data_IF_326526153349
#
_entry.id   IF_326526153349
#
_cell.length_a   1.000
_cell.length_b   1.000
_cell.length_c   1.000
_cell.angle_alpha   90.00
_cell.angle_beta   90.00
_cell.angle_gamma   90.00
#
_symmetry.space_group_name_H-M   'P 1'
#
loop_
_entity.id
_entity.type
_entity.pdbx_description
1 polymer ?
#
# COMPACT_ATOMS: atom_id res chain seq x y z
N UNK A 1 -7.52 -15.46 10.94
CA UNK A 1 -6.34 -15.50 10.71
C UNK A 1 -5.15 -13.92 10.62
N UNK A 2 -4.23 -14.14 10.58
CA UNK A 2 -3.54 -12.49 11.16
C UNK A 2 -2.49 -12.35 9.37
N UNK A 3 -3.08 -11.33 9.29
CA UNK A 3 -2.02 -10.72 7.92
C UNK A 3 -1.74 -9.58 7.94
N UNK A 4 -0.02 -9.31 7.48
CA UNK A 4 0.51 -8.55 6.66
C UNK A 4 0.48 -7.92 5.33
N UNK A 5 -0.27 -7.32 4.80
CA UNK A 5 -0.77 -6.66 3.66
C UNK A 5 0.43 -5.45 3.21
N UNK A 6 2.02 -6.06 2.53
CA UNK A 6 2.79 -4.34 2.05
C UNK A 6 2.26 -4.10 0.59
N UNK A 7 1.09 -3.21 -0.04
CA UNK A 7 1.44 -2.90 -1.57
C UNK A 7 2.12 -1.79 -1.66
N UNK A 8 3.36 -2.24 -2.64
CA UNK A 8 4.03 -1.09 -3.74
C UNK A 8 3.67 -0.44 -4.61
N UNK A 9 3.54 0.10 -4.42
CA UNK A 9 2.64 1.36 -5.40
C UNK A 9 3.78 1.64 -6.69
N UNK A 10 3.20 1.15 -8.38
CA UNK A 10 3.83 1.44 -9.38
C UNK A 10 5.09 0.15 -9.15
N UNK A 11 4.66 -1.09 -8.04
CA UNK A 11 6.02 -2.25 -8.06
C UNK A 11 5.73 -2.67 -9.57
N UNK A 12 6.43 -2.83 -10.33
CA UNK A 12 6.89 -3.66 -11.51
C UNK A 12 7.58 -4.63 -11.33
N UNK A 13 7.76 -6.22 -11.56
CA UNK A 13 8.62 -6.89 -11.41
C UNK A 13 9.54 -6.40 -11.49
N UNK A 14 10.21 -5.70 -12.81
CA UNK A 14 11.36 -5.06 -13.40
C UNK A 14 12.40 -4.37 -12.21
N UNK A 15 11.58 -3.58 -11.38
CA UNK A 15 12.11 -2.99 -10.45
C UNK A 15 13.04 -4.17 -9.33
N UNK A 16 12.10 -4.97 -8.96
CA UNK A 16 13.15 -6.05 -7.93
C UNK A 16 13.93 -6.95 -8.46
N UNK A 17 13.26 -7.47 -9.81
CA UNK A 17 14.85 -8.41 -10.73
C UNK A 17 16.16 -7.47 -10.57
N UNK A 18 16.05 -6.10 -11.08
CA UNK A 18 17.05 -5.36 -11.26
C UNK A 18 18.42 -4.73 -9.72
N UNK A 19 17.57 -4.85 -8.66
CA UNK A 19 18.11 -4.16 -7.19
C UNK A 19 18.41 -5.48 -6.36
N UNK A 20 19.53 -5.61 -5.23
CA UNK A 20 19.40 -6.00 -4.19
C UNK A 20 18.23 -6.36 -3.18
N UNK A 21 17.43 -7.83 -2.92
CA UNK A 21 16.63 -7.86 -2.37
C UNK A 21 16.09 -8.65 -1.67
N UNK A 22 17.07 -9.04 -0.82
CA UNK A 22 17.51 -10.21 -0.09
C UNK A 22 16.34 -10.56 1.15
N UNK A 23 15.99 -9.57 1.48
CA UNK A 23 14.47 -9.97 2.18
C UNK A 23 13.49 -10.52 1.61
N UNK A 24 12.82 -9.73 0.27
CA UNK A 24 12.11 -10.21 -0.43
C UNK A 24 12.58 -11.84 -0.79
N UNK A 25 13.54 -12.11 -1.31
CA UNK A 25 13.60 -13.01 -2.02
C UNK A 25 13.90 -14.23 -0.66
N UNK A 26 14.41 -13.98 0.64
CA UNK A 26 14.03 -14.68 1.53
C UNK A 26 12.65 -14.95 1.71
N UNK A 27 11.43 -14.14 1.84
CA UNK A 27 10.15 -14.34 1.81
C UNK A 27 9.87 -15.37 0.33
N UNK A 28 10.07 -14.87 -0.66
CA UNK A 28 9.81 -15.94 -1.75
C UNK A 28 10.31 -17.25 -1.31
N UNK A 29 11.86 -17.12 -0.96
CA UNK A 29 12.30 -18.99 -0.79
C UNK A 29 11.67 -20.07 0.48
N UNK A 30 10.72 -18.94 1.38
CA UNK A 30 10.02 -19.39 2.12
C UNK A 30 8.25 -19.69 2.04
N UNK A 31 8.28 -18.99 0.72
CA UNK A 31 6.58 -18.58 0.51
C UNK A 31 6.40 -19.32 -1.09
N UNK A 32 6.15 -18.68 -1.89
CA UNK A 32 6.12 -18.00 -3.10
C UNK A 32 5.76 -16.82 -4.06
N UNK A 33 6.58 -16.72 -4.98
CA UNK A 33 5.90 -15.48 -5.98
C UNK A 33 5.34 -16.01 -6.79
N UNK A 34 4.51 -14.98 -7.44
CA UNK A 34 3.81 -15.17 -8.61
C UNK A 34 3.74 -13.72 -9.23
N UNK A 35 3.16 -13.69 -10.16
CA UNK A 35 2.86 -12.47 -11.34
C UNK A 35 1.67 -12.58 -11.42
N UNK A 36 1.10 -11.66 -10.32
CA UNK A 36 -0.51 -11.60 -10.57
C UNK A 36 -0.97 -10.01 -11.63
N UNK A 37 -2.26 -10.03 -12.06
CA UNK A 37 -3.08 -9.27 -12.91
C UNK A 37 -3.86 -8.26 -12.09
N UNK A 38 -3.54 -6.78 -12.18
CA UNK A 38 -3.82 -6.16 -11.58
C UNK A 38 -5.43 -5.91 -12.59
N UNK A 39 -6.56 -4.78 -11.70
CA UNK A 39 -7.36 -4.81 -12.22
C UNK A 39 -7.63 -3.66 -13.21
N UNK A 40 -8.52 -3.29 -14.25
CA UNK A 40 -8.24 -2.36 -15.47
C UNK A 40 -9.58 -1.38 -15.09
N UNK A 41 -9.04 -0.11 -15.34
CA UNK A 41 -7.63 0.56 -15.04
C UNK A 41 -6.89 0.78 -14.04
N UNK A 42 -5.54 0.47 -14.77
CA UNK A 42 -4.22 -0.01 -13.55
C UNK A 42 -3.79 1.45 -13.23
N UNK A 43 -4.67 1.77 -11.88
CA UNK A 43 -4.65 3.25 -11.45
C UNK A 43 -4.83 2.83 -9.74
N UNK A 44 -4.66 3.41 -9.20
CA UNK A 44 -3.80 3.51 -8.02
C UNK A 44 -4.92 3.51 -6.75
N UNK A 45 -6.71 4.43 -6.96
CA UNK A 45 -7.28 4.31 -6.12
C UNK A 45 -8.05 2.53 -6.36
N UNK A 46 -8.56 2.51 -8.15
CA UNK A 46 -9.15 1.23 -8.22
C UNK A 46 -8.41 0.08 -7.68
N UNK A 47 -7.11 -0.25 -7.45
CA UNK A 47 -6.51 -1.51 -7.24
C UNK A 47 -6.35 -1.51 -5.88
N UNK A 48 -6.24 -0.23 -5.25
CA UNK A 48 -5.67 -0.27 -3.62
C UNK A 48 -7.31 -0.49 -3.65
N UNK A 49 -8.70 -0.15 -3.53
CA UNK A 49 -10.07 -0.69 -3.18
C UNK A 49 -10.11 -1.70 -3.58
N UNK A 50 -9.85 -2.50 -5.25
CA UNK A 50 -10.06 -3.98 -5.09
C UNK A 50 -9.29 -4.79 -4.17
N UNK A 51 -8.50 -4.53 -3.76
CA UNK A 51 -7.44 -4.99 -2.33
C UNK A 51 -7.90 -5.18 -1.10
N UNK A 52 -8.58 -3.58 -0.91
CA UNK A 52 -8.92 -3.60 0.48
C UNK A 52 -10.36 -3.89 0.74
N UNK A 53 -11.29 -4.11 -0.68
CA UNK A 53 -12.57 -4.98 -0.87
C UNK A 53 -12.94 -6.25 -0.99
N UNK A 54 -11.44 -6.54 -1.24
CA UNK A 54 -11.60 -8.30 -1.84
C UNK A 54 -12.41 -8.32 -2.74
N UNK A 55 -12.45 -7.57 -3.79
CA UNK A 55 -13.61 -7.28 -5.23
C UNK A 55 -13.00 -6.51 -6.32
N UNK A 56 -13.16 -6.44 -7.67
CA UNK A 56 -13.73 -5.99 -8.55
C UNK A 56 -14.54 -4.40 -8.85
N UNK A 57 -13.87 -3.25 -9.05
CA UNK A 57 -14.40 -2.38 -9.67
C UNK A 57 -15.98 -2.53 -9.79
N UNK A 58 -16.47 -3.58 -10.48
CA UNK A 58 -17.94 -3.22 -10.86
C UNK A 58 -18.61 -3.80 -9.48
N UNK A 59 -18.23 -4.28 -8.42
CA UNK A 59 -18.46 -4.56 -7.11
C UNK A 59 -18.06 -3.51 -6.64
N UNK A 60 -17.39 -3.18 -5.91
CA UNK A 60 -16.94 -1.97 -4.75
C UNK A 60 -17.03 -0.15 -5.37
N UNK A 61 -17.86 -0.06 -6.49
CA UNK A 61 -17.73 0.88 -7.26
C UNK A 61 -16.41 1.77 -7.76
N UNK A 62 -15.52 1.78 -7.49
CA UNK A 62 -14.28 2.53 -7.68
C UNK A 62 -13.50 2.38 -8.52
N UNK A 63 -13.60 3.04 -9.99
CA UNK A 63 -13.72 2.57 -11.47
C UNK A 63 -12.55 3.70 -12.03
N UNK A 64 -12.23 4.44 -11.14
CA UNK A 64 -10.87 5.95 -11.70
C UNK A 64 -11.30 6.28 -10.66
N UNK A 65 -9.99 7.53 -10.54
CA UNK A 65 -10.19 8.99 -9.46
C UNK A 65 -11.12 9.89 -9.27
N UNK A 66 -11.96 9.92 -10.91
CA UNK A 66 -13.36 10.48 -10.85
C UNK A 66 -14.30 10.01 -11.70
N UNK A 67 -15.08 10.64 -11.62
CA UNK A 67 -16.66 10.75 -12.79
C UNK A 67 -17.08 11.98 -13.47
N UNK A 68 -17.61 11.85 -14.45
CA UNK A 68 -18.39 12.98 -15.21
C UNK A 68 -19.67 12.95 -14.54
N UNK A 69 -20.14 13.57 -13.81
CA UNK A 69 -21.85 13.43 -13.19
C UNK A 69 -22.91 14.15 -14.73
N UNK A 70 -23.60 13.43 -14.93
CA UNK A 70 -24.47 13.59 -16.17
C UNK A 70 -25.10 14.55 -15.97
N UNK A 71 -25.93 14.44 -15.24
CA UNK A 71 -27.20 15.44 -13.98
C UNK A 71 -26.55 16.99 -14.63
N UNK A 72 -25.18 17.30 -13.43
CA UNK A 72 -24.67 18.48 -13.20
C UNK A 72 -23.52 18.46 -14.44
N UNK A 73 -22.54 17.87 -15.29
CA UNK A 73 -21.86 17.94 -15.75
C UNK A 73 -20.61 18.60 -15.20
N UNK A 74 -20.14 18.10 -14.08
CA UNK A 74 -19.10 18.42 -13.27
C UNK A 74 -18.40 16.71 -13.14
N UNK A 75 -16.70 16.94 -12.71
CA UNK A 75 -16.08 16.04 -12.46
C UNK A 75 -16.07 15.77 -11.35
N UNK A 76 -16.95 14.55 -10.37
CA UNK A 76 -16.30 14.25 -8.90
C UNK A 76 -15.80 13.19 -8.84
N UNK A 77 -15.05 13.42 -7.81
CA UNK A 77 -13.73 12.78 -7.24
C UNK A 77 -14.40 11.54 -6.26
N UNK A 78 -13.94 10.59 -6.73
CA UNK A 78 -13.80 9.49 -6.08
C UNK A 78 -13.01 8.65 -4.81
N UNK A 79 -12.55 9.92 -4.05
CA UNK A 79 -11.71 9.89 -2.79
C UNK A 79 -12.70 9.98 -1.21
N UNK A 80 -13.77 9.39 -1.39
CA UNK A 80 -14.17 9.32 0.02
C UNK A 80 -15.03 7.84 -0.08
N UNK A 81 -14.53 6.86 1.38
CA UNK A 81 -15.23 5.67 1.34
C UNK A 81 -16.98 6.30 1.41
N UNK A 82 -17.98 6.90 1.02
CA UNK A 82 -18.79 6.98 0.73
C UNK A 82 -19.03 6.37 -0.77
N UNK A 83 -18.43 6.04 -1.63
CA UNK A 83 -18.60 6.14 -2.93
C UNK A 83 -18.48 4.56 -2.71
N UNK A 84 -17.82 3.75 -1.82
CA UNK A 84 -18.00 1.96 -1.51
C UNK A 84 -18.85 1.56 -1.42
N UNK A 85 -18.80 0.59 -2.53
CA UNK A 85 -20.21 -0.49 -2.49
C UNK A 85 -20.40 -1.84 -2.22
N UNK A 86 -19.15 -2.41 -1.32
CA UNK A 86 -18.34 -3.09 -1.02
C UNK A 86 -17.63 -3.09 0.50
N UNK A 87 -17.89 -4.09 1.45
CA UNK A 87 -17.44 -3.69 2.98
C UNK A 87 -15.84 -3.40 2.57
N UNK A 88 -14.83 -3.34 3.27
CA UNK A 88 -13.83 -3.37 3.23
C UNK A 88 -13.01 -4.28 4.14
N UNK A 89 -11.79 -4.98 4.03
CA UNK A 89 -11.08 -6.04 4.54
C UNK A 89 -11.43 -5.66 6.35
N UNK A 90 -11.11 -4.46 6.69
CA UNK A 90 -11.04 -3.60 7.83
C UNK A 90 -12.46 -3.66 8.24
N UNK A 91 -13.35 -3.25 7.61
CA UNK A 91 -14.79 -3.91 8.69
C UNK A 91 -15.08 -4.73 8.95
N UNK A 92 -14.67 -5.84 8.04
CA UNK A 92 -14.79 -7.29 7.94
C UNK A 92 -14.09 -8.19 8.94
N UNK A 93 -13.07 -7.38 9.33
CA UNK A 93 -12.00 -7.88 10.72
C UNK A 93 -12.56 -7.45 11.60
N UNK A 94 -13.09 -6.53 11.87
CA UNK A 94 -13.40 -5.70 12.66
C UNK A 94 -15.08 -5.97 13.15
N UNK A 95 -15.45 -6.52 12.29
CA UNK A 95 -16.87 -7.21 12.57
C UNK A 95 -16.58 -9.31 12.74
N UNK A 96 -15.33 -9.40 12.56
CA UNK A 96 -15.14 -10.48 13.07
C UNK A 96 -14.10 -10.69 14.57
N UNK A 97 -13.54 -9.64 15.10
CA UNK A 97 -13.22 -9.05 16.47
C UNK A 97 -11.80 -9.15 16.48
N UNK A 98 -11.23 -8.59 15.13
CA UNK A 98 -9.70 -8.37 14.93
C UNK A 98 -9.21 -7.03 15.23
N UNK A 99 -7.93 -6.80 15.17
CA UNK A 99 -7.40 -5.29 15.38
C UNK A 99 -7.00 -5.02 14.08
N UNK A 100 -7.37 -4.20 13.78
CA UNK A 100 -7.33 -3.48 12.85
C UNK A 100 -6.70 -2.40 12.51
N UNK A 101 -5.38 -2.06 11.13
CA UNK A 101 -4.45 -1.01 10.77
C UNK A 101 -4.57 -0.75 9.69
N UNK A 102 -4.38 0.37 9.15
CA UNK A 102 -4.43 1.02 7.39
C UNK A 102 -2.93 2.21 8.04
N UNK A 103 -2.38 1.89 7.02
CA UNK A 103 -1.20 3.65 6.51
C UNK A 103 -1.07 3.36 5.06
N UNK A 104 -1.04 4.93 4.81
CA UNK A 104 -0.49 5.19 3.32
C UNK A 104 0.06 6.34 3.10
N UNK A 105 0.62 6.26 1.96
CA UNK A 105 0.89 7.56 1.97
C UNK A 105 0.41 8.82 2.00
N UNK A 106 -0.99 8.72 0.99
CA UNK A 106 -1.52 10.05 0.82
C UNK A 106 -3.36 9.72 1.73
N UNK A 107 -3.21 10.95 1.82
CA UNK A 107 -4.82 11.12 2.75
C UNK A 107 -5.78 10.75 1.99
N UNK A 108 -6.04 11.17 0.50
CA UNK A 108 -7.17 11.29 0.16
C UNK A 108 -7.55 9.37 -0.09
N UNK A 109 -6.42 8.75 -0.49
CA UNK A 109 -6.62 7.24 -0.47
C UNK A 109 -7.09 6.48 0.69
N UNK A 110 -6.55 7.12 1.82
CA UNK A 110 -6.67 7.12 3.41
C UNK A 110 -8.20 7.03 3.75
N UNK A 111 -8.82 8.02 3.24
CA UNK A 111 -10.43 8.06 3.58
C UNK A 111 -11.28 7.39 2.93
N UNK A 112 -10.35 6.71 2.19
CA UNK A 112 -11.17 5.09 1.36
C UNK A 112 -10.53 4.10 2.12
N UNK A 113 -9.77 3.64 2.29
CA UNK A 113 -9.04 2.55 2.73
C UNK A 113 -9.10 2.14 3.77
N UNK A 114 -8.91 3.21 4.75
CA UNK A 114 -9.51 3.15 6.43
C UNK A 114 -10.64 2.93 6.96
N UNK A 115 -11.47 3.29 5.77
CA UNK A 115 -13.13 3.00 6.35
C UNK A 115 -13.27 1.64 6.96
N UNK A 116 -13.54 1.72 8.58
CA UNK A 116 -13.66 0.92 9.81
C UNK A 116 -12.14 0.03 10.36
N UNK A 117 -11.16 0.86 9.71
CA UNK A 117 -10.21 0.34 10.60
C UNK A 117 -9.96 0.58 11.86
N UNK A 118 -9.54 0.43 13.29
CA UNK A 118 -9.55 0.51 14.25
C UNK A 118 -8.32 1.62 14.42
N UNK A 119 -7.04 1.46 13.58
CA UNK A 119 -5.59 2.46 13.03
C UNK A 119 -6.16 3.22 11.87
N UNK A 120 -6.33 4.11 11.78
CA UNK A 120 -5.94 4.70 10.33
C UNK A 120 -4.84 6.02 10.45
N UNK A 121 -3.96 5.58 9.04
CA UNK A 121 -2.96 6.59 8.95
C UNK A 121 -2.49 7.12 8.17
N UNK A 122 -2.63 7.93 7.75
CA UNK A 122 -1.44 8.57 6.45
C UNK A 122 -0.17 9.64 6.61
N UNK A 123 0.67 9.28 6.14
CA UNK A 123 2.13 9.81 5.95
C UNK A 123 1.57 11.86 5.59
N UNK A 124 0.92 11.91 5.20
CA UNK A 124 0.67 13.53 5.07
C UNK A 124 0.38 14.38 6.16
N UNK A 125 -0.38 13.52 7.59
CA UNK A 125 -0.90 14.06 8.83
C UNK A 125 -1.05 12.61 9.32
N UNK A 126 0.23 12.00 9.86
CA UNK A 126 0.81 11.29 10.72
C UNK A 126 0.31 11.73 12.35
N UNK A 127 -0.22 10.45 13.08
CA UNK A 127 -0.74 11.02 14.53
C UNK A 127 0.90 10.80 15.58
N UNK A 128 0.51 12.14 16.74
CA UNK A 128 1.70 12.66 16.97
C UNK A 128 2.84 11.69 17.64
N UNK A 129 2.23 10.19 17.58
CA UNK A 129 2.94 9.00 18.59
C UNK A 129 3.77 8.29 17.11
N UNK A 130 3.36 8.38 16.72
CA UNK A 130 3.96 7.76 15.21
C UNK A 130 5.29 8.32 14.78
N UNK A 131 5.27 10.31 15.02
CA UNK A 131 6.25 10.91 14.89
C UNK A 131 7.59 10.36 16.04
N UNK A 132 7.30 10.06 16.87
CA UNK A 132 8.05 9.85 18.21
C UNK A 132 8.92 8.36 17.44
N UNK A 133 8.43 7.33 17.11
CA UNK A 133 8.37 6.46 16.74
C UNK A 133 9.63 6.05 15.64
N UNK A 134 8.68 6.21 13.97
CA UNK A 134 9.52 6.49 13.18
C UNK A 134 10.18 7.27 12.74
N UNK A 135 10.37 8.42 13.31
CA UNK A 135 11.06 9.75 12.93
C UNK A 135 10.24 11.02 12.36
N UNK A 136 10.63 11.86 12.03
CA UNK A 136 10.21 13.23 11.08
C UNK A 136 9.58 12.69 10.21
N UNK A 137 8.41 12.77 9.94
CA UNK A 137 7.67 12.74 8.28
C UNK A 137 8.28 13.18 7.29
N UNK A 138 8.39 12.81 6.12
CA UNK A 138 8.91 13.06 4.95
C UNK A 138 8.03 13.59 3.84
N UNK A 139 8.71 14.61 3.37
CA UNK A 139 7.86 14.85 1.72
C UNK A 139 7.03 14.16 0.81
N UNK A 140 5.90 14.11 0.84
CA UNK A 140 5.16 13.56 -0.12
C UNK A 140 5.69 13.41 -1.89
N UNK A 141 6.04 14.13 -1.89
CA UNK A 141 7.44 13.78 -3.12
C UNK A 141 8.54 13.66 -3.08
N UNK A 142 8.95 12.18 -2.42
CA UNK A 142 10.23 11.73 -1.87
C UNK A 142 9.94 10.07 -1.85
N UNK A 143 11.07 9.51 -2.27
CA UNK A 143 11.10 8.16 -1.83
C UNK A 143 11.14 7.87 -0.35
N UNK A 144 11.91 8.85 0.25
CA UNK A 144 11.86 8.82 1.72
C UNK A 144 10.57 8.43 2.45
N UNK A 145 9.21 9.15 1.80
CA UNK A 145 8.34 8.79 2.19
C UNK A 145 7.67 7.26 2.63
N UNK A 146 8.42 6.90 1.33
CA UNK A 146 7.67 5.19 1.73
C UNK A 146 8.57 4.36 2.40
N UNK A 147 9.74 4.64 2.92
CA UNK A 147 10.83 3.94 4.03
C UNK A 147 10.10 4.56 5.30
N UNK A 148 9.84 5.90 6.00
CA UNK A 148 9.41 6.27 6.72
C UNK A 148 8.15 5.57 6.67
N UNK A 149 6.86 5.55 5.89
CA UNK A 149 6.11 4.84 6.27
C UNK A 149 5.80 3.14 6.58
N UNK A 150 6.85 2.51 5.75
CA UNK A 150 7.33 1.30 6.59
C UNK A 150 7.87 1.39 7.85
N UNK A 151 8.59 2.28 8.22
CA UNK A 151 8.75 2.19 9.86
C UNK A 151 7.90 2.67 11.08
N UNK A 152 6.93 3.68 9.88
CA UNK A 152 5.35 4.15 10.65
C UNK A 152 4.97 2.52 11.27
N UNK A 153 4.73 1.67 9.92
CA UNK A 153 3.85 0.83 10.48
C UNK A 153 4.54 -0.38 10.96
N UNK A 154 6.02 -0.35 11.19
CA UNK A 154 6.78 -1.10 12.05
C UNK A 154 6.25 -0.89 13.47
N UNK A 155 6.10 0.90 13.63
CA UNK A 155 6.14 0.92 15.09
C UNK A 155 4.42 0.33 15.42
N UNK A 156 3.63 0.41 14.56
CA UNK A 156 2.10 0.36 14.61
C UNK A 156 1.85 -1.44 15.14
N UNK A 157 2.88 -1.92 14.79
CA UNK A 157 3.01 -3.73 15.09
C UNK A 157 3.61 -3.89 16.45
N UNK A 158 4.62 -3.33 16.66
CA UNK A 158 5.01 -3.13 18.63
C UNK A 158 4.16 -2.43 19.22
N UNK A 159 3.50 -1.44 18.80
CA UNK A 159 2.68 -0.68 19.93
C UNK A 159 1.43 -0.85 20.10
N UNK A 160 0.80 -1.52 19.18
CA UNK A 160 -0.73 -1.82 18.67
C UNK A 160 -0.93 -3.25 18.48
N UNK A 161 0.07 -4.23 17.97
CA UNK A 161 -0.02 -4.93 18.03
C UNK A 161 -1.54 -5.51 17.13
N UNK A 162 -1.69 -5.17 15.65
CA UNK A 162 -3.10 -5.55 14.58
C UNK A 162 -2.51 -6.60 14.58
N UNK A 163 -4.01 -7.46 14.42
CA UNK A 163 -4.11 -8.81 13.61
C UNK A 163 -4.35 -8.52 12.59
N UNK A 164 -4.65 -7.64 11.38
CA UNK A 164 -4.58 -7.20 10.39
C UNK A 164 -4.01 -5.83 9.70
N UNK A 165 -3.04 -5.76 9.39
CA UNK A 165 -2.22 -4.39 8.82
C UNK A 165 -1.86 -4.79 7.03
N UNK A 166 -2.53 -3.19 6.72
CA UNK A 166 -2.18 -3.03 5.46
C UNK A 166 -1.88 -1.66 5.55
N UNK A 167 -0.51 -2.00 4.30
CA UNK A 167 0.55 -0.63 4.18
C UNK A 167 0.45 -0.38 2.60
N UNK A 168 0.05 0.77 2.18
CA UNK A 168 0.40 0.91 0.90
C UNK A 168 1.34 2.15 0.80
N UNK A 169 2.39 1.88 -0.34
CA UNK A 169 3.35 3.36 -0.41
C UNK A 169 2.45 3.81 -1.63
N UNK A 170 3.99 5.19 -2.07
CA UNK A 170 3.32 5.95 -3.29
C UNK A 170 3.98 5.51 -4.44
N UNK A 171 4.01 5.75 -5.67
CA UNK A 171 4.69 5.58 -7.16
C UNK A 171 5.63 6.54 -7.58
N UNK A 172 6.11 7.50 -6.62
CA UNK A 172 6.64 8.80 -7.00
C UNK A 172 7.76 8.39 -7.54
N UNK A 173 9.06 7.34 -6.96
CA UNK A 173 10.09 6.98 -7.62
C UNK A 173 10.08 6.68 -8.85
N UNK A 174 9.03 5.31 -9.50
CA UNK A 174 8.78 4.39 -10.42
C UNK A 174 8.17 5.68 -11.69
N UNK A 175 7.61 6.99 -11.19
CA UNK A 175 7.28 7.94 -12.31
C UNK A 175 8.10 8.50 -12.84
N UNK A 176 9.69 8.54 -11.81
CA UNK A 176 10.76 9.48 -12.28
C UNK A 176 12.10 8.95 -12.87
N UNK A 177 11.67 7.36 -12.26
CA UNK A 177 13.15 6.45 -12.61
C UNK A 177 12.75 5.24 -12.79
N UNK A 178 13.22 4.99 -14.28
CA UNK A 178 13.08 3.45 -14.36
C UNK A 178 13.71 2.38 -13.71
N UNK A 179 13.35 1.24 -14.25
CA UNK A 179 13.94 -0.09 -13.67
C UNK A 179 15.42 -0.12 -13.23
N UNK A 180 16.09 0.52 -14.64
CA UNK A 180 17.47 0.28 -14.48
C UNK A 180 18.19 1.15 -14.15
N UNK A 181 17.66 2.32 -13.52
CA UNK A 181 18.22 3.80 -13.11
C UNK A 181 18.68 3.52 -11.78
N UNK A 182 20.02 3.78 -11.25
CA UNK A 182 20.98 3.70 -9.74
C UNK A 182 19.84 4.22 -8.63
N UNK A 183 18.55 5.45 -9.06
CA UNK A 183 18.03 5.92 -7.97
C UNK A 183 17.14 5.08 -7.46
N UNK A 184 16.40 4.23 -8.76
CA UNK A 184 15.33 3.28 -8.48
C UNK A 184 15.69 1.85 -7.54
N UNK A 185 17.24 1.79 -8.28
CA UNK A 185 17.75 0.14 -7.73
C UNK A 185 18.25 0.96 -5.87
N UNK A 186 18.24 1.85 -5.75
CA UNK A 186 18.72 2.41 -4.30
C UNK A 186 17.46 2.48 -3.84
N UNK A 187 16.56 2.52 -4.28
CA UNK A 187 15.01 2.69 -3.27
C UNK A 187 14.35 2.34 -3.28
N UNK A 188 14.74 0.73 -4.10
CA UNK A 188 14.49 -0.27 -3.87
C UNK A 188 14.81 -1.33 -2.60
N UNK A 189 16.42 -1.35 -2.84
CA UNK A 189 17.19 -2.29 -1.76
C UNK A 189 16.59 -1.41 0.11
N UNK A 190 16.60 -0.36 -0.06
CA UNK A 190 16.15 0.11 1.10
C UNK A 190 14.67 -0.11 1.59
N UNK A 191 13.46 -0.24 0.39
CA UNK A 191 12.26 -0.86 0.80
C UNK A 191 12.34 -1.76 1.54
N UNK A 192 13.21 -3.17 0.29
CA UNK A 192 13.63 -4.47 0.86
C UNK A 192 14.05 -4.10 2.31
N UNK A 193 15.25 -3.39 2.74
CA UNK A 193 15.66 -3.36 4.23
C UNK A 193 14.26 -3.17 5.12
N UNK A 194 13.52 -2.09 4.94
CA UNK A 194 12.64 -1.44 6.18
C UNK A 194 11.21 -2.72 5.56
N UNK A 195 11.09 -3.05 4.48
CA UNK A 195 10.53 -4.59 4.34
C UNK A 195 10.52 -6.00 5.40
N UNK A 196 12.01 -6.20 5.62
CA UNK A 196 12.97 -7.06 6.31
C UNK A 196 12.35 -7.00 7.92
N UNK A 197 12.67 -5.36 8.29
CA UNK A 197 12.53 -5.33 9.87
C UNK A 197 11.35 -5.38 9.99
N UNK A 198 9.78 -4.65 9.03
CA UNK A 198 8.41 -4.99 9.61
C UNK A 198 8.23 -6.51 9.90
N UNK A 199 8.73 -7.25 8.68
CA UNK A 199 8.43 -8.70 8.81
C UNK A 199 9.13 -9.52 10.23
N UNK A 200 9.74 -9.22 10.27
CA UNK A 200 10.68 -9.60 11.80
C UNK A 200 9.68 -9.23 12.90
N UNK A 201 9.24 -7.95 12.42
CA UNK A 201 8.38 -7.66 14.07
C UNK A 201 7.25 -8.36 13.65
N UNK A 202 6.62 -8.41 12.39
CA UNK A 202 5.14 -9.21 12.32
C UNK A 202 5.44 -10.70 12.78
N UNK A 203 6.47 -11.42 12.59
CA UNK A 203 6.61 -12.54 12.02
C UNK A 203 6.62 -12.75 14.19
N UNK A 204 7.95 -11.93 14.88
CA UNK A 204 7.91 -12.22 15.82
C UNK A 204 6.67 -12.03 17.07
N UNK A 205 5.48 -11.27 16.48
CA UNK A 205 4.58 -11.16 17.08
C UNK A 205 2.96 -12.40 16.67
N UNK A 206 3.39 -12.33 15.40
CA UNK A 206 2.46 -13.43 14.73
C UNK A 206 3.04 -14.57 14.01
N UNK A 207 3.28 -15.34 14.55
CA UNK A 207 4.19 -16.43 14.40
C UNK A 207 3.67 -17.88 13.55
N UNK A 208 2.34 -17.93 13.16
CA UNK A 208 1.08 -18.36 12.26
C UNK A 208 0.83 -16.73 11.42
N UNK A 209 0.95 -15.64 11.07
CA UNK A 209 0.63 -14.61 10.48
C UNK A 209 1.00 -14.75 9.19
N UNK A 210 0.46 -14.41 8.15
CA UNK A 210 0.29 -14.41 7.07
C UNK A 210 0.76 -13.26 6.49
N UNK A 211 2.05 -13.42 5.30
CA UNK A 211 2.75 -11.48 5.06
C UNK A 211 2.43 -11.72 3.74
N UNK A 212 2.05 -10.74 3.03
CA UNK A 212 1.53 -10.47 1.50
C UNK A 212 3.07 -9.54 1.16
N UNK A 213 3.04 -9.60 -0.17
CA UNK A 213 3.75 -8.41 -0.61
C UNK A 213 3.38 -7.86 -2.35
N UNK A 214 2.50 -6.90 -2.83
CA UNK A 214 2.46 -6.96 -3.93
C UNK A 214 2.05 -5.91 -4.32
N UNK A 215 1.56 -5.45 -5.33
CA UNK A 215 1.83 -3.98 -6.08
C UNK A 215 0.11 -3.67 -6.08
N UNK A 216 0.00 -2.68 -6.98
CA UNK A 216 -1.67 -2.24 -7.33
C UNK A 216 -1.64 -2.55 -8.76
N UNK A 217 -0.50 -1.75 -9.68
CA UNK A 217 -0.27 -1.90 -10.86
C UNK A 217 1.33 -1.58 -10.84
N UNK A 218 2.03 -2.37 -12.44
CA UNK A 218 3.28 -1.73 -12.87
C UNK A 218 3.65 -0.55 -13.58
N UNK A 219 4.67 -0.42 -14.01
CA UNK A 219 5.29 0.92 -14.61
C UNK A 219 5.51 1.08 -15.82
N UNK A 220 5.23 1.25 -16.50
CA UNK A 220 5.86 1.54 -18.15
C UNK A 220 6.38 3.00 -18.87
N UNK A 221 7.21 2.76 -19.05
CA UNK A 221 7.72 3.99 -20.03
C UNK A 221 7.08 4.94 -21.22
N UNK A 222 6.70 5.66 -21.48
CA UNK A 222 5.77 6.74 -22.02
C UNK A 222 6.50 7.83 -22.34
N UNK A 223 7.36 7.40 -23.25
CA UNK A 223 8.12 8.67 -24.13
C UNK A 223 7.79 8.92 -25.37
N UNK A 224 6.98 8.07 -25.89
CA UNK A 224 6.67 8.08 -27.16
C UNK A 224 4.60 7.69 -27.08
N UNK A 225 4.32 8.86 -27.60
CA UNK A 225 2.38 8.98 -28.20
C UNK A 225 2.42 7.61 -29.43
N UNK A 226 1.74 6.55 -29.49
CA UNK A 226 0.78 5.73 -30.22
C UNK A 226 0.53 6.88 -30.97
#
# INVERSE_FOLDING_TARGET
MRALVILIDGGDPAYFDRAATPNLDRLEHEGARQVARAQMPTVTNVNNVSMICGAPPARHGITSNYFLDPRTGLEVYMESGKFLLAPTLMERGAAAGLKTAVLASKQKLMDMIGKGADLAAAAEAPPAWLLGRAGKKEDIYSGEVNLWLLRAARAVVEERGPDLLYVTTTDYMQHKYGPGAPEAQAHTEALDAEIGRLVDAWSSLHKDGAVFVTADHGMRDKRRAL
#
